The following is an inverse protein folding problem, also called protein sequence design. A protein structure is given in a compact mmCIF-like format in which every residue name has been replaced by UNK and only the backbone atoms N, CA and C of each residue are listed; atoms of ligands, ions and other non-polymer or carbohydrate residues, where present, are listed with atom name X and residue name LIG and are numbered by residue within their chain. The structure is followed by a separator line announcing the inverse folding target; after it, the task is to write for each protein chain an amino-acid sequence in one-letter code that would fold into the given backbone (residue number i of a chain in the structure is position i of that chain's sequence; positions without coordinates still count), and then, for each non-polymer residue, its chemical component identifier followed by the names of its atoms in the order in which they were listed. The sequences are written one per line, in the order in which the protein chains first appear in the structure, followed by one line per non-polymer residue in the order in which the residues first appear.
data_IF_260866055332
#
_entry.id   IF_260866055332
#
_cell.length_a   1.000
_cell.length_b   1.000
_cell.length_c   1.000
_cell.angle_alpha   90.00
_cell.angle_beta   90.00
_cell.angle_gamma   90.00
#
_symmetry.space_group_name_H-M   'P 1'
#
loop_
_entity.id
_entity.type
_entity.pdbx_description
1 polymer ?
#
# COMPACT_ATOMS: atom_id res chain seq x y z
N UNK A 1 1.51 -4.07 -6.72
CA UNK A 1 0.22 -4.37 -6.68
C UNK A 1 -0.22 -5.29 -6.00
N UNK A 2 -0.78 -5.75 -4.97
CA UNK A 2 -1.34 -7.32 -4.45
C UNK A 2 -2.46 -7.65 -4.39
N UNK A 3 -2.99 -8.33 -5.12
CA UNK A 3 -4.41 -8.97 -5.61
C UNK A 3 -4.82 -10.31 -4.37
N UNK A 4 -5.62 -10.08 -4.20
CA UNK A 4 -6.22 -10.60 -2.63
C UNK A 4 -7.20 -11.66 -3.45
N UNK A 5 -6.92 -13.13 -3.73
CA UNK A 5 -7.87 -13.71 -4.68
C UNK A 5 -9.59 -13.63 -3.86
N UNK A 6 -10.56 -14.17 -4.10
CA UNK A 6 -11.79 -14.27 -3.84
C UNK A 6 -12.48 -12.47 -3.48
N UNK A 7 -11.72 -11.27 -3.53
CA UNK A 7 -12.09 -9.90 -3.71
C UNK A 7 -11.95 -9.23 -4.94
N UNK A 8 -12.75 -8.55 -5.31
CA UNK A 8 -12.63 -7.96 -6.24
C UNK A 8 -12.14 -6.10 -5.87
N UNK A 9 -10.98 -6.58 -4.58
CA UNK A 9 -10.84 -5.61 -4.05
C UNK A 9 -8.89 -5.70 -4.13
N UNK A 10 -8.60 -4.29 -4.87
CA UNK A 10 -7.62 -3.76 -4.95
C UNK A 10 -6.98 -3.05 -3.83
N UNK A 11 -7.12 -3.16 -2.81
CA UNK A 11 -7.49 -2.37 -1.56
C UNK A 11 -5.87 -2.12 -0.71
N UNK A 12 -4.85 -2.80 -1.68
CA UNK A 12 -3.49 -2.57 -1.04
C UNK A 12 -2.20 -2.13 -2.29
N UNK A 13 -2.01 -1.08 -2.26
CA UNK A 13 -0.31 -0.84 -2.93
C UNK A 13 0.30 -1.25 -2.13
N UNK A 14 1.38 -1.58 -2.52
CA UNK A 14 2.96 -2.48 -2.36
C UNK A 14 3.86 -1.32 -2.93
N UNK A 15 4.84 -0.68 -1.86
CA UNK A 15 5.73 0.22 -2.62
C UNK A 15 6.80 0.45 -1.92
N UNK A 16 8.27 0.67 -2.04
CA UNK A 16 9.26 1.08 -1.21
C UNK A 16 9.30 2.59 -0.99
N UNK A 17 9.69 3.14 0.26
CA UNK A 17 10.47 4.59 0.44
C UNK A 17 11.76 4.26 1.15
N UNK A 18 12.31 5.58 1.09
CA UNK A 18 13.58 5.80 1.67
C UNK A 18 13.18 6.50 2.87
N UNK A 19 13.51 6.15 3.92
CA UNK A 19 13.67 7.14 5.34
C UNK A 19 14.46 8.07 5.17
N UNK A 20 13.78 9.73 5.39
CA UNK A 20 14.41 11.07 5.27
C UNK A 20 15.59 10.61 6.74
N UNK A 21 16.13 9.94 7.47
CA UNK A 21 16.76 9.45 8.42
C UNK A 21 18.09 8.83 8.28
N UNK A 22 18.30 7.95 7.10
CA UNK A 22 19.14 7.35 6.21
C UNK A 22 20.02 7.48 5.15
N UNK A 23 21.26 7.46 6.02
CA UNK A 23 22.71 7.80 4.93
C UNK A 23 22.94 6.95 3.92
N UNK A 24 22.69 5.28 4.41
CA UNK A 24 22.69 4.40 3.37
C UNK A 24 22.02 4.40 1.96
N UNK A 25 22.65 4.22 1.09
CA UNK A 25 22.19 4.31 -0.21
C UNK A 25 20.82 3.18 -0.47
N UNK A 26 21.43 1.96 0.10
CA UNK A 26 20.54 0.37 -0.07
C UNK A 26 19.20 0.24 0.79
N UNK A 27 19.09 1.06 1.81
CA UNK A 27 18.04 0.94 3.12
C UNK A 27 16.84 1.43 2.17
N UNK A 28 15.92 0.34 1.93
CA UNK A 28 14.73 0.44 1.42
C UNK A 28 13.87 0.00 2.20
N UNK A 29 12.83 0.07 2.99
CA UNK A 29 11.56 -0.29 3.63
C UNK A 29 10.42 -0.56 3.00
N UNK A 30 9.83 -1.46 2.78
CA UNK A 30 8.58 -2.05 2.31
C UNK A 30 7.06 -1.35 2.79
N UNK A 31 6.21 -0.53 2.10
CA UNK A 31 5.22 -0.66 2.96
C UNK A 31 3.54 -0.97 2.48
N UNK A 32 2.87 -0.67 2.52
CA UNK A 32 1.19 -1.19 2.44
C UNK A 32 0.51 -0.34 2.80
N UNK A 33 0.32 0.58 1.94
CA UNK A 33 -1.12 1.31 2.03
C UNK A 33 -2.83 1.01 1.25
N UNK A 34 -3.80 0.93 1.54
CA UNK A 34 -5.16 1.45 1.09
C UNK A 34 -5.12 1.60 -0.04
N UNK A 35 -5.71 1.58 -1.77
CA UNK A 35 -5.49 2.29 -2.79
C UNK A 35 -7.26 1.75 -2.91
N UNK A 36 -7.94 2.95 -3.46
CA UNK A 36 -9.52 2.50 -3.66
C UNK A 36 -9.41 3.39 -4.93
N UNK A 37 -11.13 2.78 -5.69
CA UNK A 37 -11.09 3.48 -7.01
C UNK A 37 -11.79 4.26 -7.15
N UNK A 38 -12.31 5.32 -7.82
CA UNK A 38 -13.39 6.09 -7.67
C UNK A 38 -14.42 5.50 -8.25
N UNK A 39 -15.89 5.38 -8.82
CA UNK A 39 -16.66 5.21 -9.65
C UNK A 39 -16.63 4.94 -11.05
N UNK A 40 -15.62 5.90 -11.33
CA UNK A 40 -15.75 5.73 -12.81
C UNK A 40 -14.18 4.53 -13.31
N UNK A 41 -13.76 4.16 -12.31
CA UNK A 41 -12.82 3.12 -12.49
C UNK A 41 -11.54 3.65 -12.10
N UNK A 42 -11.49 5.28 -12.06
CA UNK A 42 -9.83 5.90 -11.95
C UNK A 42 -9.29 5.85 -10.95
N UNK A 43 -8.31 5.54 -10.23
CA UNK A 43 -7.57 5.48 -8.68
C UNK A 43 -7.60 7.07 -8.04
N UNK A 44 -8.02 6.96 -6.74
CA UNK A 44 -7.92 7.57 -5.66
C UNK A 44 -6.81 8.11 -5.38
N UNK A 45 -6.26 9.75 -5.12
CA UNK A 45 -5.15 9.22 -4.63
C UNK A 45 -4.58 8.49 -3.35
N UNK A 46 -3.47 8.18 -2.99
CA UNK A 46 -3.03 7.25 -2.27
C UNK A 46 -2.79 8.33 -1.13
N UNK A 47 -3.57 7.66 0.00
CA UNK A 47 -3.02 8.51 1.47
C UNK A 47 -1.79 7.45 1.90
N UNK A 48 -0.62 7.40 2.26
CA UNK A 48 0.18 7.07 2.60
C UNK A 48 0.74 7.37 3.68
N UNK A 49 0.22 6.19 5.02
CA UNK A 49 0.41 6.39 6.61
C UNK A 49 1.43 5.96 7.02
N UNK A 50 1.79 6.16 7.86
CA UNK A 50 2.61 5.50 8.62
C UNK A 50 2.75 4.08 9.91
N UNK A 51 0.91 4.11 9.94
CA UNK A 51 0.49 2.56 10.51
C UNK A 51 0.13 1.56 9.66
N UNK A 52 0.16 1.89 8.00
CA UNK A 52 0.09 1.24 7.29
C UNK A 52 -1.62 -0.17 6.94
N UNK A 53 -1.79 -0.72 6.46
CA UNK A 53 -3.18 -1.79 6.59
C UNK A 53 -3.46 -2.42 8.05
N UNK A 54 -4.57 -2.43 8.57
CA UNK A 54 -4.75 -2.65 9.33
C UNK A 54 -4.89 -4.64 8.95
N UNK A 55 -4.10 -5.76 9.77
CA UNK A 55 -4.11 -7.04 9.62
C UNK A 55 -5.45 -7.64 9.51
N UNK A 56 -5.27 -8.49 8.27
CA UNK A 56 -7.23 -8.97 8.25
C UNK A 56 -6.56 -10.45 7.84
N UNK A 57 -6.81 -11.23 9.22
CA UNK A 57 -7.23 -12.64 9.12
C UNK A 57 -7.80 -13.12 7.40
N UNK A 58 -7.10 -14.06 7.10
CA UNK A 58 -7.51 -14.73 5.80
C UNK A 58 -8.32 -15.92 5.55
N UNK A 59 -8.54 -16.52 6.84
CA UNK A 59 -8.82 -17.50 7.43
C UNK A 59 -7.91 -18.78 7.75
#
# INVERSE_FOLDING_TARGET
MLQIPVTDEWRSIVYHRRPLSETDPNRRVVCIDRMTFAAEGAIEPLRITFDGVAARNLG
#
